data_IF_717782880810
#
_entry.id   IF_717782880810
#
_cell.length_a   1.000
_cell.length_b   1.000
_cell.length_c   1.000
_cell.angle_alpha   90.00
_cell.angle_beta   90.00
_cell.angle_gamma   90.00
#
_symmetry.space_group_name_H-M   'P 1'
#
loop_
_entity.id
_entity.type
_entity.pdbx_description
1 polymer ?
#
# COMPACT_ATOMS: atom_id res chain seq x y z
N UNK A 1 -9.21 11.93 31.87
CA UNK A 1 -8.94 12.78 31.10
C UNK A 1 -7.71 12.86 30.50
N UNK A 2 -7.87 13.25 28.89
CA UNK A 2 -6.50 12.30 28.17
C UNK A 2 -5.70 13.55 27.80
N UNK A 3 -4.13 13.20 27.86
CA UNK A 3 -3.28 13.30 27.91
C UNK A 3 -2.71 14.21 26.39
N UNK A 4 -2.37 15.42 26.25
CA UNK A 4 -1.33 15.39 24.72
C UNK A 4 -0.42 14.29 24.58
N UNK A 5 -0.44 14.52 23.31
CA UNK A 5 0.20 13.52 22.74
C UNK A 5 2.10 14.29 22.98
N UNK A 6 3.21 13.29 23.70
CA UNK A 6 4.22 14.26 23.87
C UNK A 6 4.88 14.14 22.44
N UNK A 7 6.27 15.01 22.99
CA UNK A 7 7.60 15.08 21.78
C UNK A 7 7.88 13.93 20.72
N UNK A 8 7.79 12.77 21.23
CA UNK A 8 8.05 11.50 20.58
C UNK A 8 7.05 11.14 20.22
N UNK A 9 5.30 11.19 20.45
CA UNK A 9 4.69 10.57 19.81
C UNK A 9 4.42 10.26 18.26
N UNK A 10 4.59 8.89 17.66
CA UNK A 10 4.07 8.86 16.03
C UNK A 10 2.67 7.93 16.45
N UNK A 11 1.89 8.73 15.66
CA UNK A 11 0.80 8.37 15.60
C UNK A 11 0.74 6.98 13.79
N UNK A 12 0.92 5.93 15.11
CA UNK A 12 1.28 4.48 13.48
C UNK A 12 -0.12 3.96 13.19
N UNK A 13 -1.35 4.30 13.90
CA UNK A 13 -2.49 3.51 13.39
C UNK A 13 -3.53 4.64 14.58
N UNK A 14 -4.79 4.98 13.80
CA UNK A 14 -6.19 5.20 13.88
C UNK A 14 -7.22 4.83 13.78
N UNK A 15 -7.94 4.75 15.17
CA UNK A 15 -9.52 4.32 14.70
C UNK A 15 -10.54 5.40 15.51
N UNK A 16 -11.20 5.62 14.65
CA UNK A 16 -12.21 6.35 14.72
C UNK A 16 -13.23 5.84 15.66
N UNK A 17 -13.44 6.62 16.76
CA UNK A 17 -14.38 6.48 17.83
C UNK A 17 -15.65 7.36 17.90
N UNK A 18 -16.51 7.54 18.02
CA UNK A 18 -17.98 8.46 17.97
C UNK A 18 -17.24 9.70 19.17
N UNK A 19 -16.96 10.99 18.27
CA UNK A 19 -16.53 12.06 19.38
C UNK A 19 -14.92 12.30 19.32
N UNK A 20 -14.49 10.89 19.01
CA UNK A 20 -12.62 11.33 19.44
C UNK A 20 -11.96 9.91 18.56
N UNK A 21 -10.93 10.64 17.83
CA UNK A 21 -9.79 9.82 17.12
C UNK A 21 -8.47 9.59 18.24
N UNK A 22 -8.34 8.32 18.06
CA UNK A 22 -7.43 7.59 19.10
C UNK A 22 -5.82 7.65 18.48
N UNK A 23 -5.29 8.21 18.32
CA UNK A 23 -3.76 7.79 18.17
C UNK A 23 -3.18 6.83 18.74
N UNK A 24 -2.59 5.60 18.72
CA UNK A 24 -1.68 4.93 19.27
C UNK A 24 0.07 4.97 18.56
N UNK A 25 0.78 5.59 19.24
CA UNK A 25 2.12 4.77 19.20
C UNK A 25 2.81 3.85 19.75
N UNK A 26 2.76 2.55 18.79
CA UNK A 26 3.10 1.57 18.46
C UNK A 26 4.67 1.11 18.35
N UNK A 27 5.48 2.50 18.62
CA UNK A 27 6.88 2.48 17.81
C UNK A 27 7.74 1.67 18.75
N UNK A 28 7.53 1.64 19.82
CA UNK A 28 7.75 0.74 20.74
C UNK A 28 8.04 -0.70 21.40
N UNK A 29 6.79 -1.29 20.42
CA UNK A 29 6.70 -2.95 20.22
C UNK A 29 7.09 -3.41 18.69
N UNK A 30 6.82 -2.14 18.11
CA UNK A 30 7.13 -2.39 16.31
C UNK A 30 8.01 -2.28 15.76
N UNK A 31 8.73 -3.34 15.49
CA UNK A 31 10.25 -3.65 14.74
C UNK A 31 9.89 -2.73 13.22
N UNK A 32 9.98 -0.88 13.50
CA UNK A 32 9.53 -0.54 12.59
C UNK A 32 10.71 -0.40 11.13
N UNK A 33 11.86 -1.26 11.61
CA UNK A 33 12.36 -1.34 10.32
C UNK A 33 12.48 -2.50 9.71
N UNK A 34 11.91 -3.08 10.63
CA UNK A 34 10.79 -4.84 9.83
C UNK A 34 9.99 -4.63 9.28
N UNK A 35 9.07 -3.38 9.38
CA UNK A 35 7.79 -3.54 9.12
C UNK A 35 8.13 -2.52 7.41
N UNK A 36 9.06 -1.19 7.77
CA UNK A 36 9.25 -0.66 6.98
C UNK A 36 9.76 -1.64 5.21
N UNK A 37 10.62 -2.40 5.64
CA UNK A 37 10.95 -3.59 4.67
C UNK A 37 10.34 -4.33 4.07
N UNK A 38 9.33 -5.09 5.21
CA UNK A 38 8.31 -5.66 4.78
C UNK A 38 7.31 -5.21 3.49
N UNK A 39 6.66 -3.82 3.88
CA UNK A 39 6.26 -2.94 3.10
C UNK A 39 6.72 -3.01 1.60
N UNK A 40 7.93 -2.44 1.69
CA UNK A 40 8.82 -2.02 0.73
C UNK A 40 8.79 -3.04 -0.38
N UNK A 41 9.44 -4.50 0.12
CA UNK A 41 9.22 -5.42 -0.80
C UNK A 41 7.66 -6.05 -1.24
N UNK A 42 6.79 -5.59 -0.48
CA UNK A 42 5.86 -5.69 -0.62
C UNK A 42 5.11 -4.45 -2.45
N UNK A 43 5.75 -3.42 -1.66
CA UNK A 43 5.41 -2.88 -3.21
C UNK A 43 6.41 -2.48 -4.57
N UNK A 44 7.74 -3.36 -4.58
CA UNK A 44 8.07 -3.66 -5.39
C UNK A 44 7.80 -4.85 -5.77
N UNK A 45 6.70 -5.44 -5.31
CA UNK A 45 6.30 -7.01 -5.81
C UNK A 45 4.35 -6.39 -6.56
N UNK A 46 4.68 -5.46 -6.43
CA UNK A 46 3.18 -4.73 -6.79
C UNK A 46 3.36 -4.24 -7.90
N UNK A 47 4.73 -3.18 -7.66
CA UNK A 47 5.08 -2.45 -9.26
C UNK A 47 5.42 -3.55 -10.35
N UNK A 48 6.27 -4.54 -9.99
CA UNK A 48 6.40 -5.41 -10.82
C UNK A 48 5.18 -6.00 -11.61
N UNK A 49 4.38 -6.17 -10.67
CA UNK A 49 3.09 -6.74 -11.20
C UNK A 49 1.83 -5.54 -12.04
N UNK A 50 1.93 -4.45 -11.70
CA UNK A 50 1.82 -3.60 -12.53
C UNK A 50 2.16 -3.02 -14.20
N UNK A 51 3.57 -3.41 -13.77
CA UNK A 51 4.70 -3.36 -15.05
C UNK A 51 4.35 -4.06 -16.06
N UNK A 52 3.77 -5.50 -15.54
CA UNK A 52 3.66 -6.71 -16.50
C UNK A 52 2.29 -6.53 -16.66
N UNK A 53 1.35 -6.01 -16.13
CA UNK A 53 -0.22 -5.71 -16.50
C UNK A 53 -0.14 -4.73 -17.74
N UNK A 54 0.40 -3.97 -17.54
CA UNK A 54 0.46 -2.59 -18.51
C UNK A 54 1.60 -3.17 -19.78
N UNK A 55 2.34 -3.53 -19.42
CA UNK A 55 3.02 -4.53 -20.69
C UNK A 55 2.31 -5.24 -21.81
N UNK A 56 1.45 -6.03 -20.93
CA UNK A 56 0.64 -6.66 -21.68
C UNK A 56 -1.02 -5.95 -22.39
N UNK A 57 -0.81 -5.13 -21.34
CA UNK A 57 -2.50 -3.94 -22.13
C UNK A 57 -1.60 -3.44 -23.39
N UNK A 58 -0.71 -2.64 -23.27
CA UNK A 58 0.15 -1.86 -24.56
C UNK A 58 0.60 -2.46 -25.64
N UNK A 59 0.81 -3.81 -26.11
CA UNK A 59 1.23 -4.86 -26.88
C UNK A 59 -0.13 -5.10 -27.33
N UNK A 60 -0.38 -4.33 -29.25
CA UNK A 60 -1.34 -4.42 -29.56
C UNK A 60 -1.88 -5.64 -30.46
N UNK A 61 -0.47 -6.88 -30.75
CA UNK A 61 -0.57 -7.39 -31.09
C UNK A 61 -1.05 -8.91 -29.97
N UNK A 62 -0.84 -8.57 -28.72
CA UNK A 62 -1.45 -9.59 -27.92
C UNK A 62 -3.10 -9.30 -27.84
N UNK A 63 -3.39 -7.66 -27.62
CA UNK A 63 -4.66 -7.26 -27.88
C UNK A 63 -5.87 -7.70 -29.03
N UNK A 64 -5.17 -7.48 -29.91
CA UNK A 64 -6.18 -8.32 -31.08
C UNK A 64 -5.68 -10.09 -30.88
N UNK A 65 -5.00 -10.66 -30.35
CA UNK A 65 -5.19 -12.23 -30.14
C UNK A 65 -6.20 -12.63 -28.81
N UNK A 66 -5.64 -11.80 -27.84
CA UNK A 66 -6.26 -12.34 -26.80
C UNK A 66 -7.39 -12.35 -26.66
N UNK A 67 -8.09 -13.26 -26.27
CA UNK A 67 -9.83 -13.00 -25.49
C UNK A 67 -10.06 -12.13 -24.47
N UNK A 68 -11.20 -11.61 -24.94
CA UNK A 68 -11.82 -10.96 -23.72
C UNK A 68 -11.61 -10.95 -22.21
N UNK A 69 -12.07 -11.97 -21.87
CA UNK A 69 -11.80 -12.62 -20.75
C UNK A 69 -10.30 -13.01 -19.93
N UNK A 70 -9.18 -12.98 -20.93
CA UNK A 70 -7.80 -12.82 -20.60
C UNK A 70 -7.51 -11.06 -20.43
N UNK A 71 -7.99 -9.96 -21.51
CA UNK A 71 -7.60 -8.90 -21.24
C UNK A 71 -8.26 -8.23 -19.93
N UNK A 72 -9.19 -8.27 -19.68
CA UNK A 72 -10.29 -8.27 -18.73
C UNK A 72 -9.40 -8.83 -17.20
N UNK A 73 -9.36 -9.97 -17.50
CA UNK A 73 -8.26 -10.43 -16.22
C UNK A 73 -7.13 -9.74 -15.41
N UNK A 74 -6.47 -9.02 -16.84
CA UNK A 74 -5.38 -8.36 -17.39
C UNK A 74 -5.49 -6.82 -16.66
N UNK A 75 -6.56 -6.38 -17.10
CA UNK A 75 -6.99 -5.34 -16.35
C UNK A 75 -7.45 -5.09 -15.21
N UNK A 76 -7.85 -6.34 -14.65
CA UNK A 76 -8.20 -6.34 -13.40
C UNK A 76 -7.02 -6.54 -12.50
N UNK A 77 -6.07 -7.22 -12.96
CA UNK A 77 -4.51 -7.56 -11.94
C UNK A 77 -4.13 -5.97 -12.36
N UNK A 78 -4.22 -5.07 -12.94
CA UNK A 78 -2.99 -3.89 -13.07
C UNK A 78 -4.73 -3.03 -11.94
N UNK A 79 -5.53 -2.79 -11.84
CA UNK A 79 -5.96 -2.58 -11.19
C UNK A 79 -6.36 -2.34 -9.90
N UNK A 80 -5.80 -3.69 -9.45
CA UNK A 80 -5.48 -4.85 -8.19
C UNK A 80 -4.01 -3.88 -7.96
N UNK A 81 -2.94 -3.74 -8.21
CA UNK A 81 -1.27 -3.96 -8.46
C UNK A 81 -1.68 -2.37 -7.89
N UNK A 82 -2.28 -1.49 -8.82
CA UNK A 82 -2.29 0.34 -8.45
C UNK A 82 -2.52 0.40 -7.01
N UNK A 83 -3.85 -0.05 -6.59
CA UNK A 83 -4.74 0.18 -5.60
C UNK A 83 -3.46 -0.21 -4.07
N UNK A 84 -3.16 -1.53 -4.38
CA UNK A 84 -1.98 -2.37 -3.41
C UNK A 84 -0.61 -0.71 -3.58
N UNK A 85 -0.14 -0.73 -4.38
CA UNK A 85 0.94 0.42 -4.70
C UNK A 85 0.24 1.68 -3.49
N UNK A 86 -0.85 2.12 -3.99
CA UNK A 86 -1.48 3.68 -3.37
C UNK A 86 -1.34 3.02 -1.82
N UNK A 87 -1.92 2.33 -1.77
CA UNK A 87 -2.20 1.68 0.01
C UNK A 87 -0.84 1.69 0.59
N UNK A 88 0.56 0.75 -0.18
CA UNK A 88 1.23 0.45 0.47
C UNK A 88 2.06 1.97 0.38
N UNK A 89 2.48 2.45 -0.60
CA UNK A 89 2.80 3.95 -0.45
C UNK A 89 2.39 4.73 0.92
N UNK A 90 0.95 4.55 0.87
CA UNK A 90 0.34 5.38 2.02
C UNK A 90 0.78 5.18 3.26
N UNK A 91 1.00 3.61 3.94
CA UNK A 91 1.16 3.19 4.90
C UNK A 91 3.17 3.48 5.13
N UNK A 92 3.67 3.19 3.95
CA UNK A 92 4.91 3.54 4.33
C UNK A 92 5.59 5.03 4.32
N UNK A 93 4.61 6.13 3.97
CA UNK A 93 4.60 7.63 4.52
C UNK A 93 4.37 7.56 5.81
N UNK A 94 3.41 6.89 6.20
CA UNK A 94 2.60 7.13 7.60
C UNK A 94 3.57 6.93 8.60
N UNK A 95 5.00 5.61 8.68
CA UNK A 95 5.77 4.57 9.36
C UNK A 95 6.77 6.14 9.88
N UNK A 96 7.38 6.46 10.75
CA UNK A 96 7.82 7.44 11.76
C UNK A 96 9.59 6.62 10.91
N UNK A 97 10.32 8.14 10.53
CA UNK A 97 11.33 7.77 9.82
C UNK A 97 12.67 7.54 10.77
N UNK A 98 12.57 7.47 12.08
CA UNK A 98 13.32 7.30 12.99
C UNK A 98 13.03 5.64 13.85
#
# INVERSE_FOLDING_TARGET
RLQPAGDGFHATASLPVAGATVALDLSGTIDVAAERKRLTKDLEAAQKEKAQATGKLGNEAFLAKAPDNVVDKIRGRLAKAEADIERIGAQLAALPQS
#
